data_IF_102480972624
#
_entry.id   IF_102480972624
#
_cell.length_a   1.000
_cell.length_b   1.000
_cell.length_c   1.000
_cell.angle_alpha   90.00
_cell.angle_beta   90.00
_cell.angle_gamma   90.00
#
_symmetry.space_group_name_H-M   'P 1'
#
loop_
_entity.id
_entity.type
_entity.pdbx_description
1 polymer ?
#
# COMPACT_ATOMS: atom_id res chain seq x y z
N UNK A 1 1.15 51.37 -44.79
CA UNK A 1 0.17 51.08 -44.21
C UNK A 1 -0.77 50.10 -44.47
N UNK A 2 -0.58 48.64 -44.28
CA UNK A 2 -1.88 47.62 -45.02
C UNK A 2 -2.53 46.91 -43.54
N UNK A 3 -3.39 47.28 -43.60
CA UNK A 3 -4.76 46.90 -42.81
C UNK A 3 -4.73 45.43 -42.01
N UNK A 4 -3.85 45.33 -40.48
CA UNK A 4 -4.57 44.38 -40.56
C UNK A 4 -5.56 43.53 -40.05
N UNK A 5 -6.08 42.82 -41.32
CA UNK A 5 -6.42 41.33 -41.07
C UNK A 5 -6.97 40.71 -40.07
N UNK A 6 -7.63 40.89 -39.47
CA UNK A 6 -8.14 39.98 -38.18
C UNK A 6 -7.84 38.44 -38.85
N UNK A 7 -7.04 37.63 -38.82
CA UNK A 7 -7.22 35.87 -38.91
C UNK A 7 -8.09 35.04 -37.88
N UNK A 8 -9.61 35.72 -37.59
CA UNK A 8 -10.44 34.95 -37.25
C UNK A 8 -10.34 33.24 -37.80
N UNK A 9 -9.16 32.65 -37.68
CA UNK A 9 -9.63 31.05 -37.75
C UNK A 9 -10.10 30.75 -36.78
N UNK A 10 -11.48 30.45 -37.51
CA UNK A 10 -12.13 28.92 -37.21
C UNK A 10 -11.71 27.96 -37.00
N UNK A 11 -11.18 27.92 -35.68
CA UNK A 11 -10.53 26.72 -35.55
C UNK A 11 -11.48 25.42 -35.67
N UNK A 12 -11.72 24.79 -37.16
CA UNK A 12 -13.19 23.96 -37.63
C UNK A 12 -13.30 22.64 -36.48
N UNK A 13 -14.46 22.61 -35.47
CA UNK A 13 -14.70 21.94 -34.28
C UNK A 13 -14.31 20.79 -35.28
N UNK A 14 -14.38 20.42 -36.06
CA UNK A 14 -14.38 18.87 -36.74
C UNK A 14 -12.77 18.31 -36.91
N UNK A 15 -11.79 19.63 -37.44
CA UNK A 15 -10.27 19.25 -36.84
C UNK A 15 -10.24 19.04 -35.37
N UNK A 16 -10.58 19.91 -34.53
CA UNK A 16 -10.37 19.60 -33.18
C UNK A 16 -10.63 18.17 -32.40
N UNK A 17 -12.27 17.62 -32.83
CA UNK A 17 -12.66 16.56 -32.57
C UNK A 17 -11.88 15.36 -33.34
N UNK A 18 -11.32 15.89 -34.61
CA UNK A 18 -10.35 14.16 -35.37
C UNK A 18 -9.33 14.80 -34.73
N UNK A 19 -8.53 15.64 -34.08
CA UNK A 19 -7.33 15.36 -33.52
C UNK A 19 -7.58 15.09 -32.30
N UNK A 20 -8.54 15.23 -31.57
CA UNK A 20 -8.89 14.65 -29.78
C UNK A 20 -9.33 13.14 -30.01
N UNK A 21 -9.60 12.48 -31.24
CA UNK A 21 -10.53 11.31 -32.05
C UNK A 21 -8.75 10.62 -32.12
N UNK A 22 -8.22 11.35 -32.94
CA UNK A 22 -7.02 10.51 -33.38
C UNK A 22 -6.21 10.52 -32.36
N UNK A 23 -6.05 11.67 -31.10
CA UNK A 23 -5.24 11.48 -29.68
C UNK A 23 -5.84 10.07 -29.23
N UNK A 24 -6.54 10.06 -29.24
CA UNK A 24 -7.61 8.83 -28.24
C UNK A 24 -6.98 7.64 -28.58
N UNK A 25 -7.46 7.42 -30.32
CA UNK A 25 -7.00 6.36 -30.72
C UNK A 25 -5.45 5.90 -30.39
N UNK A 26 -4.53 6.71 -30.59
CA UNK A 26 -3.49 6.48 -30.37
C UNK A 26 -2.67 6.67 -29.28
N UNK A 27 -3.42 7.05 -27.87
CA UNK A 27 -2.97 6.34 -26.65
C UNK A 27 -4.07 5.11 -26.56
N UNK A 28 -4.24 4.60 -26.73
CA UNK A 28 -5.40 3.45 -27.21
C UNK A 28 -4.14 2.52 -27.21
N UNK A 29 -3.46 2.38 -28.59
CA UNK A 29 -2.64 1.52 -29.29
C UNK A 29 -1.53 0.86 -28.74
N UNK A 30 -0.95 1.75 -27.91
CA UNK A 30 0.31 1.43 -27.50
C UNK A 30 0.66 0.93 -25.85
N UNK A 31 -0.71 0.41 -25.16
CA UNK A 31 -0.52 -0.30 -24.08
C UNK A 31 -0.29 -2.00 -24.80
N UNK A 32 0.43 -2.22 -24.30
CA UNK A 32 0.43 -3.90 -23.99
C UNK A 32 -0.53 -4.64 -22.89
N UNK A 33 -1.24 -5.17 -23.63
CA UNK A 33 -2.19 -5.72 -21.57
C UNK A 33 -1.30 -6.15 -20.71
N UNK A 34 -1.63 -5.63 -19.95
CA UNK A 34 -1.03 -6.16 -18.08
C UNK A 34 -1.38 -6.92 -18.00
N UNK A 35 0.04 -8.14 -17.66
CA UNK A 35 -0.52 -9.34 -17.38
C UNK A 35 0.45 -9.50 -15.70
N UNK A 36 -0.18 -10.59 -14.79
CA UNK A 36 0.12 -10.72 -13.69
C UNK A 36 -0.32 -9.80 -12.64
N UNK A 37 -0.19 -10.07 -10.97
CA UNK A 37 -0.95 -9.33 -10.43
C UNK A 37 -1.33 -7.60 -10.24
N UNK A 38 -0.91 -6.56 -10.90
CA UNK A 38 -1.54 -5.36 -11.86
C UNK A 38 -2.62 -5.72 -12.43
N UNK A 39 -3.06 -7.07 -13.18
CA UNK A 39 -4.60 -7.71 -13.73
C UNK A 39 -5.53 -7.73 -12.96
N UNK A 40 -4.94 -8.42 -12.05
CA UNK A 40 -5.92 -8.79 -10.57
C UNK A 40 -5.84 -7.60 -9.65
N UNK A 41 -5.26 -6.38 -9.12
CA UNK A 41 -5.13 -5.95 -8.24
C UNK A 41 -4.49 -4.28 -9.10
N UNK A 42 -5.47 -3.57 -10.20
CA UNK A 42 -5.33 -2.29 -10.56
C UNK A 42 -4.77 -1.12 -10.10
N UNK A 43 -3.65 -1.14 -9.93
CA UNK A 43 -3.04 0.80 -9.40
C UNK A 43 -4.65 1.74 -9.43
N UNK A 44 -4.45 1.88 -8.16
CA UNK A 44 -5.11 2.86 -7.77
C UNK A 44 -5.35 4.47 -8.39
N UNK A 45 -6.40 4.97 -8.19
CA UNK A 45 -6.07 6.76 -8.54
C UNK A 45 -5.08 7.42 -7.58
N UNK A 46 -4.43 8.29 -8.72
CA UNK A 46 -3.66 8.82 -7.82
C UNK A 46 -4.09 10.01 -6.84
N UNK A 47 -2.86 9.63 -5.81
CA UNK A 47 -3.35 10.55 -4.33
C UNK A 47 -2.33 11.87 -4.23
N UNK A 48 -2.59 12.50 -3.17
CA UNK A 48 -1.70 13.83 -2.75
C UNK A 48 -0.90 13.62 -1.89
N UNK A 49 0.29 13.74 -1.58
CA UNK A 49 1.31 13.52 -1.20
C UNK A 49 0.87 13.78 0.44
N UNK A 50 0.11 14.64 0.73
CA UNK A 50 -0.34 15.25 1.98
C UNK A 50 -1.85 14.39 2.43
N UNK A 51 -2.04 13.09 1.57
CA UNK A 51 -3.18 11.98 1.80
C UNK A 51 -1.85 10.86 2.34
N UNK A 52 -0.96 10.77 1.88
CA UNK A 52 0.08 9.98 2.10
C UNK A 52 0.60 10.15 3.63
N UNK A 53 0.72 11.75 3.60
CA UNK A 53 1.63 12.15 5.01
C UNK A 53 0.78 11.79 5.92
N UNK A 54 -0.54 11.85 6.02
CA UNK A 54 -1.69 11.60 7.19
C UNK A 54 -1.86 9.77 7.52
N UNK A 55 -0.82 9.01 6.87
CA UNK A 55 -0.47 7.56 7.30
C UNK A 55 0.54 7.50 8.05
N UNK A 56 1.14 7.15 9.33
CA UNK A 56 2.09 6.91 10.13
C UNK A 56 2.38 5.68 10.11
N UNK A 57 3.69 5.25 9.07
CA UNK A 57 4.09 3.84 8.83
C UNK A 57 5.18 3.94 9.29
N UNK A 58 5.37 3.25 10.73
CA UNK A 58 6.54 3.13 11.53
C UNK A 58 7.27 1.78 10.79
N UNK A 59 8.58 1.48 11.40
CA UNK A 59 9.21 0.24 11.62
C UNK A 59 9.03 0.16 12.80
N UNK A 60 9.10 -1.58 12.82
CA UNK A 60 8.55 -2.38 14.48
C UNK A 60 9.43 -3.23 14.60
N UNK A 61 9.71 -3.85 15.53
CA UNK A 61 10.79 -5.12 15.21
C UNK A 61 9.45 -6.10 16.25
N UNK A 62 9.39 -7.18 15.79
CA UNK A 62 8.97 -7.85 16.41
C UNK A 62 9.50 -8.63 17.50
N UNK A 63 8.79 -8.22 18.76
CA UNK A 63 9.37 -8.99 19.86
C UNK A 63 8.95 -10.09 20.50
N UNK A 64 7.28 -10.05 20.34
CA UNK A 64 7.22 -11.49 20.52
C UNK A 64 5.63 -12.04 19.14
N UNK A 65 5.47 -13.54 18.86
CA UNK A 65 4.51 -13.70 18.04
C UNK A 65 4.28 -14.96 18.43
N UNK A 66 2.92 -14.87 18.54
CA UNK A 66 2.16 -16.34 19.29
C UNK A 66 0.96 -16.93 18.64
N UNK A 67 0.45 -17.44 18.12
CA UNK A 67 -0.68 -18.19 18.03
C UNK A 67 -2.52 -17.23 18.68
N UNK A 68 -2.96 -17.29 18.38
CA UNK A 68 -4.46 -16.76 18.50
C UNK A 68 -5.41 -17.92 19.13
N UNK A 69 -5.36 -18.31 20.24
CA UNK A 69 -6.36 -19.25 20.73
C UNK A 69 -7.72 -19.03 19.82
N UNK A 70 -8.02 -19.69 19.64
CA UNK A 70 -10.01 -19.64 18.78
C UNK A 70 -9.73 -19.13 17.27
N UNK A 71 -8.65 -18.97 16.90
CA UNK A 71 -8.55 -18.30 15.67
C UNK A 71 -7.46 -18.73 14.47
N UNK A 72 -7.61 -19.49 13.51
CA UNK A 72 -6.91 -20.47 12.53
C UNK A 72 -6.22 -19.75 11.84
N UNK A 73 -6.42 -18.22 11.29
CA UNK A 73 -5.78 -17.48 10.57
C UNK A 73 -5.08 -16.05 11.18
N UNK A 74 -5.24 -16.01 12.48
CA UNK A 74 -4.99 -14.70 13.25
C UNK A 74 -2.84 -15.46 14.00
N UNK A 75 -2.38 -14.20 13.89
CA UNK A 75 -0.93 -14.20 14.89
C UNK A 75 -1.42 -13.19 15.81
N UNK A 76 -0.77 -13.15 16.98
CA UNK A 76 -1.03 -12.05 17.64
C UNK A 76 0.81 -11.70 18.00
N UNK A 77 1.18 -10.29 17.46
CA UNK A 77 2.60 -9.62 17.32
C UNK A 77 2.64 -8.87 18.56
N UNK A 78 3.57 -8.87 19.64
CA UNK A 78 4.23 -7.93 20.16
C UNK A 78 4.70 -6.95 19.09
N UNK A 79 4.98 -5.64 18.78
CA UNK A 79 5.76 -4.74 18.14
C UNK A 79 5.87 -4.10 18.99
N UNK A 80 7.53 -3.83 18.89
CA UNK A 80 7.93 -2.47 19.47
C UNK A 80 8.77 -1.56 18.78
N UNK A 81 8.53 -0.35 18.98
CA UNK A 81 8.72 1.05 17.69
C UNK A 81 9.56 1.82 18.31
N UNK A 82 10.08 0.90 19.48
CA UNK A 82 11.88 2.21 20.32
C UNK A 82 11.31 2.63 21.51
N UNK A 83 10.54 1.82 22.48
CA UNK A 83 10.10 2.27 24.04
C UNK A 83 8.51 2.48 23.85
N UNK A 84 7.86 1.99 22.81
CA UNK A 84 6.41 1.92 22.89
C UNK A 84 5.92 0.55 22.23
N UNK A 85 5.24 -0.06 22.94
CA UNK A 85 4.80 -1.26 22.42
C UNK A 85 3.65 -1.58 22.22
N UNK A 86 2.99 -2.32 20.97
CA UNK A 86 2.20 -2.52 20.73
C UNK A 86 1.42 -3.94 20.27
N UNK A 87 0.44 -4.23 20.75
CA UNK A 87 -0.25 -5.18 20.17
C UNK A 87 -1.02 -5.54 18.97
N UNK A 88 -0.28 -6.28 17.84
CA UNK A 88 -1.48 -6.19 16.55
C UNK A 88 -1.78 -7.62 16.52
N UNK A 89 -3.33 -8.06 16.02
CA UNK A 89 -4.01 -9.06 15.47
C UNK A 89 -3.34 -9.16 13.62
N UNK A 90 -2.67 -10.15 13.32
CA UNK A 90 -2.48 -10.48 11.87
C UNK A 90 -2.86 -11.72 11.39
N UNK A 91 -3.32 -11.18 10.18
CA UNK A 91 -3.74 -12.60 9.16
C UNK A 91 -3.10 -13.47 8.22
N UNK A 92 -1.80 -13.41 9.03
CA UNK A 92 -0.67 -14.20 8.08
C UNK A 92 -0.18 -15.70 8.62
N UNK A 93 -0.98 -16.08 9.18
CA UNK A 93 -0.97 -17.58 10.13
C UNK A 93 -0.69 -18.63 8.65
N UNK A 94 -1.44 -18.56 8.14
CA UNK A 94 -1.09 -19.42 6.56
C UNK A 94 0.30 -19.65 5.84
N UNK A 95 0.91 -18.24 6.20
CA UNK A 95 2.39 -17.92 5.44
C UNK A 95 3.23 -17.94 6.47
N UNK A 96 2.97 -18.10 7.52
CA UNK A 96 3.53 -18.32 8.75
C UNK A 96 3.35 -19.29 9.81
N UNK A 97 3.36 -20.27 9.41
CA UNK A 97 3.29 -21.79 10.36
C UNK A 97 4.29 -21.72 11.67
N UNK A 98 4.98 -21.05 11.57
CA UNK A 98 5.91 -21.25 12.69
C UNK A 98 6.52 -19.74 13.44
N UNK A 99 5.62 -19.18 14.58
CA UNK A 99 5.67 -17.41 15.03
C UNK A 99 7.15 -17.68 15.25
N UNK A 100 7.50 -18.13 16.01
CA UNK A 100 9.12 -18.23 16.72
C UNK A 100 10.07 -17.64 15.62
N UNK A 101 9.86 -18.13 14.33
CA UNK A 101 10.61 -17.22 13.18
C UNK A 101 10.50 -16.04 12.78
N UNK A 102 9.35 -15.28 13.28
CA UNK A 102 9.27 -14.17 13.24
C UNK A 102 9.96 -13.09 14.39
N UNK A 103 10.35 -13.47 15.46
CA UNK A 103 10.86 -12.87 16.43
C UNK A 103 11.86 -12.39 16.24
N UNK A 104 12.43 -11.30 16.29
CA UNK A 104 13.52 -10.37 16.23
C UNK A 104 13.75 -9.95 14.84
N UNK A 105 12.32 -9.85 13.81
CA UNK A 105 12.39 -9.63 12.12
C UNK A 105 12.07 -7.92 12.55
N UNK A 106 12.41 -7.08 11.88
CA UNK A 106 11.94 -5.83 11.46
C UNK A 106 10.68 -6.12 10.57
N UNK A 107 9.90 -5.11 10.86
CA UNK A 107 8.61 -4.93 9.59
C UNK A 107 7.77 -4.07 9.60
N UNK A 108 7.23 -3.55 8.48
CA UNK A 108 6.65 -2.19 8.29
C UNK A 108 4.86 -2.07 9.09
N UNK A 109 4.51 -1.13 9.94
CA UNK A 109 3.59 -1.16 10.40
C UNK A 109 2.49 0.21 10.37
N UNK A 110 1.44 0.43 10.13
CA UNK A 110 0.23 1.22 10.56
C UNK A 110 0.23 1.67 11.97
N UNK A 111 1.01 2.89 12.14
CA UNK A 111 0.81 3.47 13.86
C UNK A 111 -0.28 4.35 14.35
N UNK A 112 -1.39 5.08 12.77
CA UNK A 112 -2.23 5.79 13.70
C UNK A 112 -3.33 5.03 13.35
N UNK A 113 -3.48 4.20 12.95
CA UNK A 113 -5.10 3.12 12.90
C UNK A 113 -5.77 3.60 14.22
N UNK A 114 -7.14 3.70 14.32
CA UNK A 114 -7.63 3.56 15.17
C UNK A 114 -7.89 2.28 15.68
N UNK A 115 -7.67 2.07 17.01
CA UNK A 115 -7.91 0.71 17.42
C UNK A 115 -8.94 -0.27 17.35
N UNK A 116 -8.51 -1.39 16.98
CA UNK A 116 -9.94 -1.96 16.50
C UNK A 116 -9.83 -2.98 17.90
N UNK A 117 -11.16 -3.30 17.97
CA UNK A 117 -11.76 -4.29 19.59
C UNK A 117 -12.02 -5.60 18.47
N UNK A 118 -11.19 -6.51 18.73
CA UNK A 118 -11.23 -7.91 18.72
C UNK A 118 -12.10 -8.96 19.73
N UNK A 119 -12.15 -9.92 19.53
CA UNK A 119 -12.74 -11.01 20.57
C UNK A 119 -11.81 -11.52 21.38
N UNK A 120 -10.00 -11.19 20.65
CA UNK A 120 -9.03 -11.88 21.47
C UNK A 120 -8.48 -10.54 21.64
N UNK A 121 -8.76 -9.56 21.85
CA UNK A 121 -8.07 -8.39 22.32
C UNK A 121 -8.52 -7.16 21.60
N UNK A 122 -7.40 -6.01 21.69
CA UNK A 122 -7.39 -4.74 21.27
C UNK A 122 -6.17 -4.76 19.91
N UNK A 123 -6.44 -4.40 18.73
CA UNK A 123 -5.08 -4.37 17.74
C UNK A 123 -5.09 -3.11 17.78
N UNK A 124 -3.96 -2.95 17.88
CA UNK A 124 -3.43 -1.34 17.97
C UNK A 124 -2.55 -0.57 16.56
N UNK A 125 -2.51 -1.31 15.47
CA UNK A 125 -2.31 -1.19 14.35
C UNK A 125 -2.04 -2.53 13.11
N UNK A 126 -1.73 -2.18 12.42
CA UNK A 126 -1.76 -2.99 11.60
C UNK A 126 -0.17 -3.44 10.58
N UNK A 127 0.42 -4.55 10.50
CA UNK A 127 1.18 -4.67 9.41
C UNK A 127 1.64 -4.95 8.01
N UNK A 128 2.42 -4.70 7.43
CA UNK A 128 2.53 -4.95 6.18
C UNK A 128 3.14 -5.96 5.26
N UNK A 129 2.13 -6.37 4.24
CA UNK A 129 2.53 -7.27 3.59
C UNK A 129 1.84 -7.39 2.48
N UNK A 130 2.52 -8.47 1.20
CA UNK A 130 2.26 -8.17 0.14
C UNK A 130 1.75 -9.82 -0.25
N UNK A 131 1.03 -9.72 -1.41
CA UNK A 131 0.85 -11.21 -2.00
C UNK A 131 -0.82 -11.63 -2.01
N UNK A 132 -1.23 -12.85 -2.52
CA UNK A 132 -2.47 -13.36 -3.42
C UNK A 132 -3.24 -13.43 -2.34
N UNK A 133 -2.26 -13.78 -1.05
CA UNK A 133 -3.26 -14.39 0.20
C UNK A 133 -2.85 -15.99 0.89
N UNK A 134 -3.37 -16.38 1.98
CA UNK A 134 -3.02 -18.01 2.26
C UNK A 134 -1.69 -17.69 2.51
N UNK A 135 -0.64 -19.26 1.87
CA UNK A 135 0.98 -18.83 2.42
C UNK A 135 1.22 -17.88 1.54
N UNK A 136 0.80 -17.73 0.18
CA UNK A 136 1.35 -16.48 -0.28
C UNK A 136 1.52 -15.34 0.25
N UNK A 137 1.71 -14.95 1.48
CA UNK A 137 1.88 -13.89 2.04
C UNK A 137 3.05 -13.27 2.35
N UNK A 138 4.29 -11.95 2.05
CA UNK A 138 5.26 -11.46 1.82
C UNK A 138 5.25 -10.31 3.43
N UNK A 139 5.32 -10.57 4.27
CA UNK A 139 5.82 -9.09 5.16
C UNK A 139 6.46 -8.55 4.77
N UNK A 140 6.45 -7.49 5.08
CA UNK A 140 7.45 -6.26 4.13
C UNK A 140 8.35 -5.62 5.48
N UNK A 141 9.74 -5.96 5.02
CA UNK A 141 10.63 -5.52 5.59
C UNK A 141 11.86 -4.39 5.38
N UNK A 142 12.53 -3.64 5.91
CA UNK A 142 12.96 -2.91 5.83
C UNK A 142 14.47 -3.26 5.87
N UNK A 143 15.23 -2.26 4.95
CA UNK A 143 16.41 -2.39 4.54
C UNK A 143 17.42 -2.31 6.39
N UNK A 144 18.97 -3.23 6.16
CA UNK A 144 19.56 -3.29 7.44
C UNK A 144 19.98 -2.24 7.70
N UNK A 145 19.91 -1.48 8.93
CA UNK A 145 20.08 -0.07 9.97
C UNK A 145 19.28 0.88 10.25
N UNK A 146 18.02 0.06 9.68
CA UNK A 146 16.17 0.46 9.76
C UNK A 146 16.46 0.31 11.34
N UNK A 147 15.81 1.04 12.57
CA UNK A 147 15.34 1.05 13.26
C UNK A 147 13.93 1.03 13.62
N UNK A 148 13.74 0.62 15.06
CA UNK A 148 12.63 0.64 15.73
C UNK A 148 12.01 2.30 15.86
N UNK A 149 10.83 2.43 15.21
CA UNK A 149 10.23 4.01 15.76
C UNK A 149 10.66 4.95 14.40
N UNK A 150 11.54 4.40 13.65
CA UNK A 150 11.72 5.12 12.22
C UNK A 150 10.55 5.86 11.14
N UNK A 151 10.18 6.39 11.09
CA UNK A 151 9.33 6.81 9.79
C UNK A 151 9.37 5.74 8.94
N UNK A 152 8.50 5.38 8.28
CA UNK A 152 8.63 5.60 6.49
C UNK A 152 7.82 6.93 5.85
N UNK A 153 8.69 7.32 4.72
CA UNK A 153 8.12 8.07 4.01
C UNK A 153 8.61 8.41 3.02
#
# INVERSE_FOLDING_TARGET
MNPFKALYNRIDMKQVEALVEASKEEVKATAAPVTGPLADDPIQETITFDDFAKVDLRVALIENAEFVEGSDKLLRLTLDLGGEKRNVFSGIRSAYPDPQALIGRHTIMVANLAPRKMRFGISEGMVMAAGPGGKDIFLLSPDAGAKPGHQVK
#
